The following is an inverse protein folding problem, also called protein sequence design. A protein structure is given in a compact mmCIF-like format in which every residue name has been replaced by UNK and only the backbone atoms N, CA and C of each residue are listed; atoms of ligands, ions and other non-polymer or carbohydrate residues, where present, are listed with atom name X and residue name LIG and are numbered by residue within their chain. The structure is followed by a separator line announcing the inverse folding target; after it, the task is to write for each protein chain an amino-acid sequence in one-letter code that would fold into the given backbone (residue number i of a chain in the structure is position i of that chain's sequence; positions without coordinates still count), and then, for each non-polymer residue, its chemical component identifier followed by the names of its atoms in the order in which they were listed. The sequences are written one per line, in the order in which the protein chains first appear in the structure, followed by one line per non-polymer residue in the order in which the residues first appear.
data_IF_543960608006
#
_entry.id   IF_543960608006
#
_cell.length_a   1.000
_cell.length_b   1.000
_cell.length_c   1.000
_cell.angle_alpha   90.00
_cell.angle_beta   90.00
_cell.angle_gamma   90.00
#
_symmetry.space_group_name_H-M   'P 1'
#
loop_
_entity.id
_entity.type
_entity.pdbx_description
1 polymer ?
#
# COMPACT_ATOMS: atom_id res chain seq x y z
N UNK A 1 -26.71 -7.99 7.73
CA UNK A 1 -24.53 -8.23 7.78
C UNK A 1 -24.26 -9.23 6.74
N UNK A 2 -23.56 -9.39 5.46
CA UNK A 2 -22.87 -10.03 5.69
C UNK A 2 -21.56 -10.80 6.17
N UNK A 3 -21.46 -11.66 6.56
CA UNK A 3 -20.21 -11.85 7.31
C UNK A 3 -18.84 -12.08 6.36
N UNK A 4 -18.05 -10.59 6.41
CA UNK A 4 -16.95 -10.77 5.42
C UNK A 4 -15.85 -12.27 5.62
N UNK A 5 -15.51 -13.01 4.83
CA UNK A 5 -15.17 -14.18 5.13
C UNK A 5 -13.99 -14.15 5.03
N UNK A 6 -13.56 -14.75 6.12
CA UNK A 6 -11.74 -14.44 6.42
C UNK A 6 -10.98 -14.65 4.73
N UNK A 7 -10.02 -14.19 4.53
CA UNK A 7 -9.20 -14.82 3.27
C UNK A 7 -8.31 -15.68 3.28
N UNK A 8 -8.31 -16.33 4.49
CA UNK A 8 -7.82 -17.82 4.98
C UNK A 8 -8.58 -18.67 4.62
N UNK A 9 -9.84 -18.40 4.85
CA UNK A 9 -10.98 -19.66 4.87
C UNK A 9 -11.23 -19.21 2.97
N UNK A 10 -11.56 -18.27 2.72
CA UNK A 10 -11.36 -18.14 1.13
C UNK A 10 -10.61 -18.85 0.21
N UNK A 11 -8.92 -18.91 0.53
CA UNK A 11 -8.42 -19.30 -0.09
C UNK A 11 -8.16 -21.15 -0.12
N UNK A 12 -8.40 -21.19 1.60
CA UNK A 12 -8.75 -22.91 1.64
C UNK A 12 -9.49 -23.27 1.19
N UNK A 13 -10.64 -22.92 0.39
CA UNK A 13 -12.18 -23.08 -0.03
C UNK A 13 -11.72 -23.22 -1.87
N UNK A 14 -10.23 -22.37 -2.32
CA UNK A 14 -10.34 -22.32 -3.57
C UNK A 14 -9.64 -23.10 -4.17
N UNK A 15 -10.06 -24.20 -5.20
CA UNK A 15 -9.61 -25.45 -5.68
C UNK A 15 -8.45 -25.35 -6.79
N UNK A 16 -7.75 -24.02 -6.54
CA UNK A 16 -6.80 -23.97 -7.68
C UNK A 16 -5.70 -24.49 -6.58
N UNK A 17 -4.35 -24.95 -7.09
CA UNK A 17 -3.30 -25.17 -6.51
C UNK A 17 -2.58 -23.70 -5.90
N UNK A 18 -2.61 -22.53 -6.82
CA UNK A 18 -1.71 -21.81 -6.45
C UNK A 18 -2.88 -20.49 -6.93
N UNK A 19 -2.71 -19.72 -5.37
CA UNK A 19 -3.15 -18.42 -5.29
C UNK A 19 -2.78 -17.26 -4.87
N UNK A 20 -2.91 -15.66 -4.94
CA UNK A 20 -2.67 -15.24 -4.03
C UNK A 20 -3.81 -14.16 -3.37
N UNK A 21 -3.84 -14.36 -2.38
CA UNK A 21 -4.93 -13.48 -1.33
C UNK A 21 -4.36 -11.92 -1.03
N UNK A 22 -4.62 -11.16 -1.42
CA UNK A 22 -4.18 -9.45 -1.34
C UNK A 22 -4.92 -9.21 -0.33
N UNK A 23 -4.81 -8.80 0.68
CA UNK A 23 -4.99 -7.82 1.74
C UNK A 23 -4.15 -6.35 1.95
N UNK A 24 -5.39 -5.37 2.32
CA UNK A 24 -5.33 -4.00 1.78
C UNK A 24 -5.69 -3.42 3.30
N UNK A 25 -5.07 -3.17 4.39
CA UNK A 25 -5.30 -2.26 5.53
C UNK A 25 -4.94 -0.95 5.23
N UNK A 26 -5.93 -0.12 4.74
CA UNK A 26 -6.15 1.75 4.83
C UNK A 26 -6.06 2.18 6.10
N UNK A 27 -4.87 2.86 6.49
CA UNK A 27 -4.89 3.08 8.12
C UNK A 27 -4.49 5.26 7.56
N UNK A 28 -4.25 5.19 5.97
CA UNK A 28 -4.28 6.46 5.90
C UNK A 28 -5.73 7.69 6.03
N UNK A 29 -5.65 8.89 5.81
CA UNK A 29 -6.74 9.93 6.16
C UNK A 29 -7.62 9.51 4.87
N UNK A 30 -6.90 9.25 3.09
CA UNK A 30 -7.37 8.88 2.09
C UNK A 30 -8.00 8.07 1.59
N UNK A 31 -8.90 8.11 0.58
CA UNK A 31 -10.10 6.87 0.14
C UNK A 31 -8.86 6.14 -1.21
N UNK A 32 -8.17 5.30 -0.91
CA UNK A 32 -7.99 4.53 -2.08
C UNK A 32 -9.41 4.39 -3.38
N UNK A 33 -8.85 4.66 -4.70
CA UNK A 33 -9.46 4.27 -5.72
C UNK A 33 -9.29 3.82 -7.18
N UNK A 34 -10.03 3.13 -8.01
CA UNK A 34 -9.43 3.33 -9.73
C UNK A 34 -8.53 2.08 -9.11
N UNK A 35 -8.66 0.84 -8.82
CA UNK A 35 -7.76 -0.22 -9.18
C UNK A 35 -7.77 -0.91 -10.30
N UNK A 36 -6.29 -1.09 -10.39
CA UNK A 36 -5.94 -1.46 -11.86
C UNK A 36 -4.90 -2.90 -11.87
N UNK A 37 -5.76 -3.64 -12.50
CA UNK A 37 -4.56 -5.05 -12.41
C UNK A 37 -4.19 -5.43 -13.60
N UNK A 38 -3.10 -5.80 -13.63
CA UNK A 38 -2.02 -6.99 -14.82
C UNK A 38 -1.99 -8.24 -14.30
N UNK A 39 -2.20 -9.19 -15.53
CA UNK A 39 -2.65 -10.76 -14.86
C UNK A 39 -1.09 -11.47 -16.22
N UNK A 40 -0.06 -11.30 -15.74
CA UNK A 40 1.13 -12.19 -16.67
C UNK A 40 0.63 -13.56 -16.34
N UNK A 41 0.15 -13.97 -15.33
CA UNK A 41 -0.28 -15.56 -15.68
C UNK A 41 -1.31 -15.51 -14.34
N UNK A 42 -1.90 -16.87 -14.46
CA UNK A 42 -3.32 -16.56 -13.89
C UNK A 42 -4.32 -16.33 -14.23
N UNK A 43 -5.32 -15.41 -13.18
CA UNK A 43 -6.71 -15.05 -13.71
C UNK A 43 -7.36 -14.58 -12.55
N UNK A 44 -8.10 -13.48 -11.72
CA UNK A 44 -8.70 -12.93 -10.94
C UNK A 44 -9.66 -13.65 -10.52
N UNK A 45 -9.92 -14.27 -9.29
CA UNK A 45 -11.18 -14.99 -8.80
C UNK A 45 -11.93 -13.53 -8.31
N UNK A 46 -11.60 -13.19 -7.24
CA UNK A 46 -12.24 -12.30 -6.54
C UNK A 46 -11.44 -10.41 -6.73
N UNK A 47 -12.56 -9.54 -7.01
CA UNK A 47 -12.06 -8.88 -8.04
C UNK A 47 -11.80 -7.51 -6.79
N UNK A 48 -10.69 -6.88 -6.92
CA UNK A 48 -10.11 -5.59 -5.72
C UNK A 48 -11.58 -4.85 -6.02
N UNK A 49 -11.56 -4.10 -4.59
CA UNK A 49 -12.72 -3.78 -4.40
C UNK A 49 -12.43 -1.90 -4.93
N UNK A 50 -13.59 -1.72 -6.01
CA UNK A 50 -13.31 -0.31 -6.29
C UNK A 50 -12.90 0.99 -5.38
N UNK A 51 -13.33 0.70 -4.15
CA UNK A 51 -12.12 1.54 -3.41
C UNK A 51 -12.35 1.19 -2.27
N UNK A 52 -11.26 1.69 -0.83
CA UNK A 52 -10.74 1.24 0.09
C UNK A 52 -11.30 2.88 1.16
N UNK A 53 -11.90 2.58 2.19
CA UNK A 53 -12.09 4.13 2.64
C UNK A 53 -11.30 4.25 3.50
N UNK A 54 -10.76 4.99 4.43
CA UNK A 54 -10.42 4.92 5.66
C UNK A 54 -10.49 4.66 7.04
N UNK A 55 -9.27 4.17 7.03
CA UNK A 55 -9.44 2.79 8.76
C UNK A 55 -10.08 1.79 8.33
N UNK A 56 -10.17 1.76 6.62
CA UNK A 56 -10.44 0.04 6.39
C UNK A 56 -9.87 -0.59 5.69
N UNK A 57 -10.25 -2.26 5.90
CA UNK A 57 -9.76 -3.02 5.13
C UNK A 57 -10.37 -4.00 4.35
N UNK A 58 -9.57 -4.13 3.04
CA UNK A 58 -10.29 -4.68 1.31
C UNK A 58 -9.29 -5.78 1.35
N UNK A 59 -10.11 -7.31 0.34
CA UNK A 59 -9.24 -8.01 0.13
C UNK A 59 -9.80 -8.29 -1.57
N UNK A 60 -8.66 -9.02 -2.15
CA UNK A 60 -9.44 -9.85 -3.27
C UNK A 60 -8.12 -10.92 -3.50
N UNK A 61 -8.43 -11.83 -4.93
CA UNK A 61 -7.91 -13.17 -5.02
C UNK A 61 -7.14 -13.32 -6.27
N UNK A 62 -5.96 -13.67 -6.61
CA UNK A 62 -5.99 -14.60 -7.81
C UNK A 62 -5.77 -15.79 -7.77
N UNK A 63 -5.87 -16.12 -8.85
CA UNK A 63 -5.98 -17.88 -8.82
C UNK A 63 -5.04 -18.32 -10.24
N UNK A 64 -4.18 -19.26 -10.60
CA UNK A 64 -3.71 -20.03 -10.91
C UNK A 64 -5.09 -20.31 -12.24
N UNK A 65 -4.91 -20.30 -13.38
CA UNK A 65 -5.73 -20.90 -14.29
C UNK A 65 -5.84 -22.51 -14.41
N UNK A 66 -6.89 -23.11 -14.48
CA UNK A 66 -7.16 -24.49 -14.55
C UNK A 66 -6.26 -25.27 -15.19
N UNK A 67 -5.73 -26.32 -15.71
CA UNK A 67 -4.26 -26.99 -16.11
C UNK A 67 -3.14 -25.99 -16.91
N UNK A 68 -2.98 -25.05 -16.56
CA UNK A 68 -2.15 -23.68 -16.56
C UNK A 68 -0.97 -24.85 -16.30
N UNK A 69 0.28 -25.15 -17.16
CA UNK A 69 1.67 -24.86 -16.00
C UNK A 69 2.12 -24.18 -15.04
N UNK A 70 1.45 -23.05 -15.41
CA UNK A 70 2.42 -21.30 -14.83
C UNK A 70 1.40 -21.34 -13.48
N UNK A 71 2.21 -20.88 -12.40
CA UNK A 71 1.46 -20.08 -11.39
C UNK A 71 0.74 -18.74 -11.21
N UNK A 72 0.28 -17.77 -10.52
CA UNK A 72 0.07 -16.73 -11.01
C UNK A 72 0.65 -15.62 -10.29
N UNK A 73 0.98 -15.00 -11.36
CA UNK A 73 1.60 -13.87 -11.58
C UNK A 73 0.93 -12.32 -11.96
N UNK A 74 1.47 -11.42 -11.01
CA UNK A 74 0.41 -9.77 -11.66
C UNK A 74 0.98 -8.95 -10.85
N UNK A 75 -0.05 -7.94 -11.30
CA UNK A 75 0.05 -6.48 -10.80
C UNK A 75 -0.95 -5.54 -10.31
N UNK A 76 -1.20 -5.54 -9.05
CA UNK A 76 -2.41 -4.14 -8.71
C UNK A 76 -2.10 -2.98 -8.30
N UNK A 77 -2.69 -2.09 -8.69
CA UNK A 77 -2.44 -0.61 -8.45
C UNK A 77 -3.77 -0.02 -7.73
N UNK A 78 -3.37 1.56 -7.25
CA UNK A 78 -4.66 1.90 -6.33
C UNK A 78 -3.70 3.25 -6.94
N UNK A 79 -4.70 3.95 -6.48
CA UNK A 79 -4.64 5.62 -6.59
C UNK A 79 -5.46 6.25 -5.53
N UNK A 80 -5.05 7.30 -5.22
CA UNK A 80 -5.42 8.29 -4.34
C UNK A 80 -5.47 10.06 -4.42
N UNK A 81 -5.91 10.94 -4.15
CA UNK A 81 -5.94 11.88 -4.19
C UNK A 81 -4.55 13.10 -3.75
N UNK A 82 -3.79 12.05 -2.99
CA UNK A 82 -2.38 12.01 -2.49
C UNK A 82 -1.04 11.34 -3.08
N UNK A 83 -1.26 10.31 -3.95
CA UNK A 83 -0.21 9.14 -3.76
C UNK A 83 -1.11 7.87 -4.49
N UNK A 84 -0.03 7.17 -5.10
CA UNK A 84 -0.60 6.03 -5.84
C UNK A 84 0.29 4.93 -5.60
N UNK A 85 -0.26 3.65 -5.84
CA UNK A 85 1.00 3.04 -5.18
C UNK A 85 0.88 1.16 -6.09
N UNK A 86 1.71 0.63 -6.38
CA UNK A 86 1.76 -0.92 -7.19
C UNK A 86 2.59 -1.88 -6.32
N UNK A 87 1.53 -2.74 -6.45
CA UNK A 87 2.21 -3.81 -5.79
C UNK A 87 1.84 -5.10 -6.55
N UNK A 88 3.44 -5.93 -6.54
CA UNK A 88 3.67 -6.79 -7.73
C UNK A 88 3.86 -8.24 -6.85
N UNK A 89 3.31 -9.19 -7.54
CA UNK A 89 3.29 -10.65 -6.88
C UNK A 89 3.93 -11.12 -7.97
N UNK A 90 4.32 -12.73 -7.57
CA UNK A 90 4.92 -14.01 -8.38
C UNK A 90 4.71 -14.92 -7.15
N UNK A 91 3.96 -15.93 -7.79
CA UNK A 91 3.40 -17.07 -7.09
C UNK A 91 3.90 -18.62 -8.08
N UNK A 92 4.90 -18.89 -7.95
CA UNK A 92 5.21 -19.70 -9.33
C UNK A 92 4.59 -21.10 -8.78
N UNK A 93 4.19 -21.94 -10.47
CA UNK A 93 3.91 -23.39 -10.04
C UNK A 93 5.33 -24.30 -9.15
N UNK A 94 6.18 -23.92 -9.64
CA UNK A 94 7.53 -24.63 -8.91
C UNK A 94 8.33 -23.61 -8.79
N UNK A 95 8.57 -23.17 -7.31
CA UNK A 95 9.56 -22.76 -7.01
C UNK A 95 11.28 -23.04 -6.85
N UNK A 96 11.44 -24.00 -7.30
CA UNK A 96 12.83 -24.33 -7.99
C UNK A 96 13.50 -23.72 -8.97
N UNK A 97 12.45 -23.44 -9.95
CA UNK A 97 12.73 -22.37 -10.87
C UNK A 97 12.57 -20.71 -10.96
N UNK A 98 12.04 -20.30 -9.61
CA UNK A 98 11.76 -18.78 -9.54
C UNK A 98 11.29 -19.06 -8.10
N UNK A 99 11.97 -18.29 -7.38
CA UNK A 99 11.22 -18.07 -6.01
C UNK A 99 10.22 -17.48 -6.02
N UNK A 100 9.25 -17.60 -4.84
CA UNK A 100 7.87 -16.48 -4.91
C UNK A 100 8.53 -15.25 -4.41
N UNK A 101 7.99 -14.11 -5.21
CA UNK A 101 8.25 -12.60 -4.48
C UNK A 101 7.11 -11.74 -5.22
N UNK A 102 7.41 -10.69 -3.89
CA UNK A 102 6.22 -9.27 -4.27
C UNK A 102 7.47 -7.87 -4.20
N UNK A 103 6.83 -7.10 -4.73
CA UNK A 103 7.53 -5.85 -4.65
C UNK A 103 6.56 -4.60 -4.44
N UNK A 104 6.68 -3.44 -4.03
CA UNK A 104 5.80 -2.78 -3.83
C UNK A 104 6.81 -1.33 -4.00
N UNK A 105 6.13 -0.61 -5.17
CA UNK A 105 6.22 0.77 -5.22
C UNK A 105 5.13 1.97 -4.70
N UNK A 106 5.58 3.09 -4.15
CA UNK A 106 5.10 4.42 -3.89
C UNK A 106 5.35 5.49 -4.48
N UNK A 107 4.27 6.12 -4.92
CA UNK A 107 4.37 7.41 -5.77
C UNK A 107 3.37 8.46 -5.77
N UNK A 108 4.09 10.10 -5.49
CA UNK A 108 3.77 10.84 -5.02
C UNK A 108 2.78 11.50 -6.38
N UNK A 109 2.97 10.71 -7.18
CA UNK A 109 1.55 10.93 -8.39
C UNK A 109 0.11 10.50 -7.89
N UNK A 110 -0.95 10.88 -8.24
CA UNK A 110 -2.03 10.57 -7.83
C UNK A 110 -2.79 9.37 -9.09
N UNK A 111 -1.33 9.62 -10.29
CA UNK A 111 -1.84 8.42 -11.68
C UNK A 111 -0.70 8.03 -11.72
N UNK A 112 -0.58 6.40 -11.67
CA UNK A 112 0.56 5.89 -12.49
C UNK A 112 0.35 5.92 -14.17
N UNK A 113 1.06 6.15 -14.76
CA UNK A 113 1.30 6.41 -16.18
C UNK A 113 2.05 5.37 -16.51
N UNK A 114 1.53 4.85 -18.10
CA UNK A 114 2.26 4.05 -18.81
C UNK A 114 1.09 2.67 -18.78
N UNK A 115 2.03 1.25 -19.00
CA UNK A 115 0.84 0.22 -19.06
C UNK A 115 1.12 -0.74 -17.73
N UNK A 116 0.12 -1.38 -17.60
CA UNK A 116 0.62 -1.85 -16.43
C UNK A 116 1.69 -3.15 -16.88
N UNK A 117 1.75 -3.68 -17.83
CA UNK A 117 2.59 -4.32 -18.31
C UNK A 117 4.36 -4.26 -18.36
N UNK A 118 4.43 -3.06 -18.72
CA UNK A 118 5.90 -2.41 -18.64
C UNK A 118 6.40 -2.32 -17.39
N UNK A 119 5.23 -1.96 -16.70
CA UNK A 119 5.32 -1.84 -15.14
C UNK A 119 5.47 -3.12 -14.49
N UNK A 120 5.04 -4.22 -14.66
CA UNK A 120 4.78 -5.10 -14.00
C UNK A 120 6.35 -6.05 -14.42
N UNK A 121 6.81 -5.51 -15.83
CA UNK A 121 7.92 -6.20 -16.33
C UNK A 121 9.07 -5.49 -15.32
N UNK A 122 9.00 -4.26 -15.47
CA UNK A 122 10.10 -3.51 -14.55
C UNK A 122 10.24 -3.68 -13.11
N UNK A 123 8.94 -3.68 -12.46
CA UNK A 123 8.87 -4.22 -10.92
C UNK A 123 9.31 -6.16 -10.67
N UNK A 124 9.05 -7.10 -11.60
CA UNK A 124 9.63 -8.15 -12.00
C UNK A 124 10.84 -8.06 -11.91
N UNK A 125 11.41 -7.43 -12.94
CA UNK A 125 12.95 -7.62 -12.91
C UNK A 125 13.80 -7.09 -11.98
N UNK A 126 15.55 -7.36 -12.05
CA UNK A 126 16.61 -6.98 -11.07
C UNK A 126 15.94 -5.53 -11.36
N UNK A 127 15.51 -4.09 -10.71
CA UNK A 127 15.94 -2.53 -10.34
C UNK A 127 16.23 -2.56 -9.25
N UNK A 128 16.88 -1.44 -9.01
CA UNK A 128 17.84 -1.00 -8.03
C UNK A 128 16.53 -0.52 -7.05
N UNK A 129 17.10 -1.31 -5.73
CA UNK A 129 16.04 -0.95 -4.19
C UNK A 129 16.12 0.85 -3.83
N UNK A 130 14.91 1.25 -3.87
CA UNK A 130 15.11 3.05 -2.96
C UNK A 130 14.24 2.69 -1.42
N UNK A 131 13.96 3.92 -1.37
CA UNK A 131 12.80 4.29 -0.27
C UNK A 131 11.77 4.28 -0.73
N UNK A 132 11.50 4.37 -2.18
CA UNK A 132 10.05 4.23 -2.71
C UNK A 132 10.07 3.00 -3.31
N UNK A 133 10.83 2.03 -3.90
CA UNK A 133 10.55 0.97 -4.25
C UNK A 133 11.19 -0.42 -3.19
N UNK A 134 10.56 -1.15 -3.31
CA UNK A 134 11.30 -2.38 -2.57
C UNK A 134 10.95 -3.90 -3.15
N UNK A 135 11.89 -4.84 -3.75
CA UNK A 135 11.32 -6.14 -4.10
C UNK A 135 11.74 -6.95 -3.10
N UNK A 136 10.90 -7.96 -2.58
CA UNK A 136 11.84 -9.33 -1.39
C UNK A 136 11.50 -10.68 -2.62
N UNK A 137 12.36 -11.48 -2.31
CA UNK A 137 12.28 -13.28 -2.63
C UNK A 137 12.29 -13.54 -1.38
N UNK A 138 11.25 -14.51 -1.71
CA UNK A 138 10.38 -15.27 -0.30
C UNK A 138 11.56 -16.71 -0.49
N UNK A 139 12.54 -16.26 0.35
CA UNK A 139 13.35 -17.72 0.69
C UNK A 139 13.14 -18.04 2.40
N UNK A 140 14.36 -18.55 2.99
CA UNK A 140 14.00 -19.48 4.48
C UNK A 140 13.95 -17.70 5.28
N UNK A 141 14.51 -16.58 4.76
CA UNK A 141 15.01 -15.73 5.62
C UNK A 141 13.73 -14.64 5.28
N UNK A 142 12.71 -14.47 4.28
CA UNK A 142 11.85 -13.45 3.85
C UNK A 142 11.48 -12.33 5.36
N UNK A 143 11.59 -11.28 4.60
CA UNK A 143 11.48 -10.05 5.45
C UNK A 143 10.43 -9.32 4.84
N UNK A 144 9.78 -8.61 6.06
CA UNK A 144 9.12 -7.14 5.54
C UNK A 144 9.63 -6.30 4.76
N UNK A 145 8.65 -5.73 3.86
CA UNK A 145 9.58 -4.69 2.62
C UNK A 145 8.77 -3.57 3.49
N UNK A 146 9.60 -2.05 3.58
CA UNK A 146 8.84 -0.56 3.91
C UNK A 146 9.40 0.09 2.39
N UNK A 147 7.96 0.94 1.68
CA UNK A 147 8.37 1.93 1.36
C UNK A 147 7.78 2.88 1.92
N UNK A 148 8.46 4.24 1.74
CA UNK A 148 8.18 5.73 2.15
C UNK A 148 8.46 6.55 0.58
N UNK A 149 7.31 7.78 0.63
CA UNK A 149 7.06 9.09 -0.02
C UNK A 149 6.37 9.80 1.14
N UNK A 150 6.83 10.83 1.42
CA UNK A 150 6.11 12.05 1.69
C UNK A 150 6.03 11.25 3.35
N UNK A 151 4.49 11.78 3.16
CA UNK A 151 3.90 11.56 4.59
C UNK A 151 3.60 9.98 4.36
N UNK A 152 3.89 9.22 3.51
CA UNK A 152 3.30 7.99 3.37
C UNK A 152 4.26 6.84 3.42
N UNK A 153 3.87 5.45 3.95
CA UNK A 153 4.42 4.61 4.19
C UNK A 153 3.52 3.50 3.97
N UNK A 154 4.46 2.53 3.29
CA UNK A 154 3.06 1.18 3.31
C UNK A 154 4.56 0.08 3.21
N UNK A 155 4.28 -0.53 4.32
CA UNK A 155 4.68 -1.71 4.91
C UNK A 155 3.95 -3.25 3.95
N UNK A 156 4.67 -4.03 3.79
CA UNK A 156 3.86 -5.54 2.88
C UNK A 156 5.23 -6.64 3.89
N UNK A 157 4.18 -8.08 3.79
CA UNK A 157 4.97 -9.27 3.88
C UNK A 157 3.71 -10.15 2.68
N UNK A 158 4.64 -11.23 2.78
CA UNK A 158 3.72 -12.41 1.63
C UNK A 158 4.33 -13.72 2.49
N UNK A 159 3.15 -14.41 2.37
CA UNK A 159 3.69 -15.59 2.96
C UNK A 159 3.83 -16.58 2.05
N UNK A 160 4.91 -17.60 2.41
CA UNK A 160 5.46 -18.24 1.39
C UNK A 160 4.84 -19.92 0.91
N UNK A 161 3.50 -19.77 0.70
CA UNK A 161 3.00 -21.14 0.53
C UNK A 161 2.05 -20.79 -1.29
N UNK A 162 2.14 -22.14 -1.36
CA UNK A 162 1.06 -22.19 -2.12
C UNK A 162 -0.01 -21.76 -2.50
N UNK A 163 -0.83 -21.49 -1.53
CA UNK A 163 -1.82 -20.24 -1.18
C UNK A 163 -1.86 -19.06 -0.70
N UNK A 164 -0.86 -18.22 -1.21
CA UNK A 164 -0.14 -17.31 -0.33
C UNK A 164 -0.97 -16.14 -0.05
N UNK A 165 -0.57 -15.42 1.26
CA UNK A 165 -1.31 -14.45 1.17
C UNK A 165 -0.27 -12.90 1.64
N UNK A 166 -0.37 -11.95 0.61
CA UNK A 166 -0.08 -10.83 0.72
C UNK A 166 -0.74 -9.34 1.39
N UNK A 167 -0.10 -9.04 2.62
CA UNK A 167 -1.14 -7.83 3.23
C UNK A 167 0.31 -6.89 2.88
N UNK A 168 -0.82 -5.87 3.10
CA UNK A 168 -0.49 -4.26 2.82
C UNK A 168 -0.89 -3.36 3.73
N UNK A 169 0.08 -2.81 4.55
CA UNK A 169 -0.40 -1.96 5.82
C UNK A 169 0.22 -0.73 5.10
N UNK A 170 -1.46 0.62 5.07
CA UNK A 170 -0.73 1.44 4.42
C UNK A 170 -0.85 2.44 5.36
N UNK A 171 0.44 3.20 5.81
CA UNK A 171 0.09 4.14 7.09
C UNK A 171 0.63 5.47 6.60
N UNK A 172 0.25 6.55 7.07
CA UNK A 172 0.30 7.82 7.18
C UNK A 172 1.46 7.86 8.60
N UNK A 173 2.54 8.22 8.09
CA UNK A 173 3.65 9.17 9.43
C UNK A 173 3.11 10.21 9.17
N UNK A 174 2.96 11.41 10.69
CA UNK A 174 2.96 12.72 11.24
C UNK A 174 4.40 12.85 10.52
N UNK A 175 4.51 14.03 9.93
CA UNK A 175 5.61 14.86 8.86
C UNK A 175 6.05 14.95 10.33
N UNK A 176 7.53 15.43 10.40
CA UNK A 176 8.20 16.43 11.32
C UNK A 176 7.66 17.74 11.72
N UNK A 177 7.49 17.73 12.85
CA UNK A 177 6.80 18.86 13.36
C UNK A 177 7.44 20.39 12.57
N UNK A 178 6.34 21.55 12.14
CA UNK A 178 6.82 22.16 11.70
C UNK A 178 8.36 22.48 11.88
N UNK A 179 9.26 23.01 11.22
CA UNK A 179 10.40 24.01 12.25
C UNK A 179 9.80 24.89 12.38
N UNK A 180 9.33 25.56 13.28
CA UNK A 180 9.50 26.81 13.65
C UNK A 180 10.55 27.60 13.47
N UNK A 181 10.57 28.46 12.79
CA UNK A 181 11.97 29.51 12.37
C UNK A 181 12.18 30.54 13.69
N UNK A 182 13.51 29.83 14.34
CA UNK A 182 14.34 30.71 15.39
C UNK A 182 13.94 32.38 15.39
N UNK A 183 12.75 32.44 16.39
CA UNK A 183 12.34 34.10 16.45
C UNK A 183 13.12 35.32 16.25
N UNK A 184 13.58 35.14 15.01
CA UNK A 184 14.35 36.49 14.61
C UNK A 184 14.09 38.12 15.17
N UNK A 185 15.00 37.87 16.62
CA UNK A 185 14.74 38.83 17.37
C UNK A 185 15.58 40.30 16.32
N UNK A 186 16.39 40.43 15.44
CA UNK A 186 16.47 41.88 14.33
C UNK A 186 14.83 42.44 13.89
N UNK A 187 14.15 41.74 13.94
CA UNK A 187 12.73 42.73 13.57
C UNK A 187 12.40 43.91 14.82
N UNK A 188 12.25 45.18 13.77
CA UNK A 188 12.03 45.96 14.80
C UNK A 188 10.65 45.98 15.14
N UNK A 189 9.89 46.07 16.69
CA UNK A 189 8.72 45.96 16.91
C UNK A 189 8.00 47.01 15.98
N UNK A 190 7.09 46.48 15.09
CA UNK A 190 5.86 47.30 14.07
C UNK A 190 5.59 47.73 15.29
N UNK A 191 5.16 48.87 15.29
CA UNK A 191 4.06 49.60 16.09
C UNK A 191 2.51 48.82 16.21
N UNK A 192 2.10 48.04 17.14
CA UNK A 192 1.06 48.02 17.52
C UNK A 192 0.10 49.12 17.39
N UNK A 193 -1.14 49.51 17.40
CA UNK A 193 -2.12 50.51 17.46
C UNK A 193 -1.79 50.58 18.95
N UNK A 194 -1.63 51.39 20.40
CA UNK A 194 -2.33 51.09 21.33
C UNK A 194 -3.81 50.70 21.34
N UNK A 195 -4.46 49.92 21.42
CA UNK A 195 -6.29 50.47 21.56
C UNK A 195 -6.85 48.86 21.05
N UNK A 196 -6.59 47.79 21.84
CA UNK A 196 -8.13 47.09 22.76
C UNK A 196 -7.76 46.19 24.24
N UNK A 197 -7.79 46.79 24.82
CA UNK A 197 -8.00 45.89 26.40
C UNK A 197 -9.00 44.91 26.05
N UNK A 198 -8.69 43.69 26.66
CA UNK A 198 -10.06 43.30 26.11
C UNK A 198 -10.73 43.11 27.76
N UNK A 199 -11.89 43.76 28.26
CA UNK A 199 -12.35 43.60 29.35
C UNK A 199 -12.32 42.63 30.59
N UNK A 200 -11.88 42.90 31.62
CA UNK A 200 -11.45 41.49 32.57
C UNK A 200 -12.35 40.63 32.61
N UNK A 201 -12.14 39.46 32.66
CA UNK A 201 -12.85 38.71 32.83
C UNK A 201 -12.69 38.40 34.41
N UNK A 202 -13.52 38.97 35.45
CA UNK A 202 -13.97 37.85 37.13
C UNK A 202 -14.04 37.14 37.40
N UNK A 203 -13.22 35.88 37.62
CA UNK A 203 -13.59 34.71 38.27
C UNK A 203 -14.64 35.03 39.35
N UNK A 204 -15.96 34.89 39.14
CA UNK A 204 -17.07 34.37 40.73
C UNK A 204 -16.24 33.19 41.41
N UNK A 205 -15.79 33.02 41.93
CA UNK A 205 -16.19 31.85 43.05
C UNK A 205 -17.53 32.07 43.64
N UNK A 206 -18.04 30.73 43.38
CA UNK A 206 -18.62 30.16 44.93
C UNK A 206 -19.37 28.53 44.11
#
# INVERSE_FOLDING_TARGET
MEKRRDLEEILLNVPQSRSVGIEITNKTRVTLRGPRYFCQSGQILTPPSPSISPQSRETCVFVKKQLSPWGVSGLLVYESDLFSFAVMFNNPMHNTISPQQYAVEIYTTTAICGSLESLYKSMHSDRPQSCTYRKELLDRNASSIVVSSGSFQISATMSNHDKAILKLLLEETPGPPPRYAPYDSSHPRSDFPKEMRPPAFSYLKK
#
